data_IF_888218697942
#
_entry.id   IF_888218697942
#
_cell.length_a   1.000
_cell.length_b   1.000
_cell.length_c   1.000
_cell.angle_alpha   90.00
_cell.angle_beta   90.00
_cell.angle_gamma   90.00
#
_symmetry.space_group_name_H-M   'P 1'
#
loop_
_entity.id
_entity.type
_entity.pdbx_description
1 polymer ?
#
# COMPACT_ATOMS: atom_id res chain seq x y z
N UNK A 1 -27.03 2.11 7.52
CA UNK A 1 -25.87 2.80 7.99
C UNK A 1 -24.68 3.07 7.56
N UNK A 2 -24.51 4.02 6.44
CA UNK A 2 -24.00 4.64 5.86
C UNK A 2 -23.27 4.17 4.85
N UNK A 3 -24.17 4.46 3.78
CA UNK A 3 -23.14 4.58 2.25
C UNK A 3 -22.43 3.57 1.42
N UNK A 4 -23.05 2.94 0.48
CA UNK A 4 -22.39 2.57 -0.74
C UNK A 4 -21.20 3.44 -1.22
N UNK A 5 -21.94 4.47 -1.31
CA UNK A 5 -20.35 5.52 -1.21
C UNK A 5 -19.03 5.35 -0.79
N UNK A 6 -19.18 4.82 0.63
CA UNK A 6 -17.75 4.77 1.45
C UNK A 6 -17.05 3.80 0.69
N UNK A 7 -17.32 2.59 -0.38
CA UNK A 7 -17.25 2.04 -1.04
C UNK A 7 -16.20 2.34 -1.82
N UNK A 8 -16.41 3.50 -2.84
CA UNK A 8 -16.96 3.92 -3.96
C UNK A 8 -15.27 4.79 -3.21
N UNK A 9 -15.41 5.52 -2.68
CA UNK A 9 -15.04 6.81 -1.94
C UNK A 9 -13.17 5.87 -1.58
N UNK A 10 -12.93 4.51 -1.11
CA UNK A 10 -12.06 3.79 -0.70
C UNK A 10 -11.42 3.12 -1.75
N UNK A 11 -12.19 2.68 -3.52
CA UNK A 11 -11.95 2.42 -4.27
C UNK A 11 -10.95 3.71 -5.21
N UNK A 12 -11.59 4.79 -5.22
CA UNK A 12 -11.00 5.86 -5.53
C UNK A 12 -9.92 6.30 -5.12
N UNK A 13 -9.43 6.16 -3.49
CA UNK A 13 -8.26 6.33 -3.18
C UNK A 13 -7.61 5.49 -3.32
N UNK A 14 -7.67 4.05 -3.12
CA UNK A 14 -6.91 2.92 -3.74
C UNK A 14 -6.50 3.05 -5.51
N UNK A 15 -6.89 3.11 -6.45
CA UNK A 15 -6.50 3.50 -7.93
C UNK A 15 -5.95 5.13 -7.92
N UNK A 16 -6.48 5.97 -7.29
CA UNK A 16 -5.58 7.61 -7.49
C UNK A 16 -4.52 7.55 -6.69
N UNK A 17 -4.25 6.84 -5.53
CA UNK A 17 -3.38 7.31 -4.37
C UNK A 17 -2.62 6.36 -4.14
N UNK A 18 -3.25 5.21 -3.90
CA UNK A 18 -2.26 3.71 -3.26
C UNK A 18 -1.37 2.97 -4.64
N UNK A 19 -2.56 3.26 -5.32
CA UNK A 19 -1.48 2.15 -6.52
C UNK A 19 -0.51 3.43 -7.44
N UNK A 20 -0.37 4.48 -7.38
CA UNK A 20 0.84 4.97 -7.76
C UNK A 20 1.67 4.93 -6.79
N UNK A 21 1.67 5.40 -5.40
CA UNK A 21 2.28 5.25 -4.45
C UNK A 21 3.20 3.61 -4.09
N UNK A 22 2.33 2.37 -4.41
CA UNK A 22 2.72 1.28 -4.75
C UNK A 22 3.68 1.15 -5.95
N UNK A 23 3.11 1.83 -6.86
CA UNK A 23 3.97 1.36 -8.02
C UNK A 23 5.56 1.87 -8.07
N UNK A 24 5.29 3.24 -7.43
CA UNK A 24 6.78 3.91 -7.26
C UNK A 24 7.62 3.07 -5.92
N UNK A 25 6.80 2.72 -5.11
CA UNK A 25 7.37 2.12 -3.82
C UNK A 25 8.13 0.52 -4.54
N UNK A 26 6.95 -0.20 -5.22
CA UNK A 26 7.55 -1.26 -5.69
C UNK A 26 8.90 -1.31 -6.63
N UNK A 27 9.10 -0.25 -7.65
CA UNK A 27 10.35 0.13 -8.10
C UNK A 27 11.28 0.32 -7.37
N UNK A 28 11.52 0.97 -6.10
CA UNK A 28 12.54 1.51 -5.37
C UNK A 28 12.75 -0.06 -4.93
N UNK A 29 11.86 -0.72 -4.38
CA UNK A 29 12.01 -2.23 -3.52
C UNK A 29 12.95 -3.20 -4.60
N UNK A 30 12.65 -3.43 -5.62
CA UNK A 30 12.81 -4.18 -6.25
C UNK A 30 14.99 -3.85 -6.59
N UNK A 31 14.93 -2.70 -6.32
CA UNK A 31 16.69 -2.37 -6.65
C UNK A 31 17.67 -2.45 -5.37
N UNK A 32 16.39 -2.26 -4.17
CA UNK A 32 17.37 -2.17 -2.60
C UNK A 32 17.33 -3.22 -2.36
N UNK A 33 16.22 -4.44 -2.79
CA UNK A 33 16.01 -5.89 -2.02
C UNK A 33 17.35 -7.18 -3.00
N UNK A 34 18.21 -7.00 -3.84
CA UNK A 34 19.71 -7.32 -3.94
C UNK A 34 20.63 -6.45 -2.90
N UNK A 35 20.39 -5.07 -2.52
CA UNK A 35 21.38 -4.77 -1.19
C UNK A 35 21.15 -4.96 0.08
N UNK A 36 20.01 -4.99 0.31
CA UNK A 36 19.55 -5.76 1.54
C UNK A 36 20.21 -6.90 1.84
N UNK A 37 20.16 -7.99 0.61
CA UNK A 37 20.66 -9.01 1.22
C UNK A 37 22.52 -9.18 1.45
N UNK A 38 22.79 -8.07 1.12
CA UNK A 38 24.25 -7.68 1.33
C UNK A 38 24.60 -6.97 2.59
N UNK A 39 23.84 -6.12 3.11
CA UNK A 39 23.69 -4.94 3.61
C UNK A 39 22.53 -4.89 4.57
N UNK A 40 22.60 -5.59 5.93
CA UNK A 40 21.18 -5.86 6.93
C UNK A 40 21.11 -4.36 7.56
N UNK A 41 21.58 -3.14 7.54
CA UNK A 41 20.86 -2.05 7.80
C UNK A 41 20.02 -1.25 6.94
N UNK A 42 19.31 -1.77 5.78
CA UNK A 42 18.88 -1.26 4.82
C UNK A 42 17.44 -1.69 5.20
N UNK A 43 17.53 -3.32 6.02
CA UNK A 43 16.08 -3.39 6.17
C UNK A 43 14.67 -2.93 6.96
N UNK A 44 14.78 -1.58 7.64
CA UNK A 44 14.07 -1.15 7.92
C UNK A 44 13.30 -0.07 6.49
N UNK A 45 14.43 0.06 5.71
CA UNK A 45 13.97 0.86 4.79
C UNK A 45 12.75 0.12 3.68
N UNK A 46 13.12 -1.44 3.72
CA UNK A 46 13.35 -2.34 2.33
C UNK A 46 10.95 -2.51 3.38
N UNK A 47 11.69 -2.56 4.65
CA UNK A 47 10.45 -3.12 5.65
C UNK A 47 9.38 -1.83 5.30
N UNK A 48 9.67 -1.09 5.35
CA UNK A 48 8.67 0.02 5.51
C UNK A 48 8.45 0.21 3.47
N UNK A 49 9.13 0.03 2.76
CA UNK A 49 8.86 -0.28 1.44
C UNK A 49 8.13 -0.84 0.87
N UNK A 50 8.05 -2.24 1.45
CA UNK A 50 7.25 -3.27 1.25
C UNK A 50 5.55 -3.19 2.06
N UNK A 51 5.76 -2.38 3.36
CA UNK A 51 4.16 -2.18 3.60
C UNK A 51 3.83 -1.00 2.78
N UNK A 52 4.26 0.48 2.10
CA UNK A 52 4.13 0.66 1.45
C UNK A 52 3.18 0.15 0.07
N UNK A 53 3.97 -0.82 -0.27
CA UNK A 53 3.46 -1.56 -1.60
C UNK A 53 2.32 -2.60 -1.23
N UNK A 54 1.91 -2.90 -0.17
CA UNK A 54 0.91 -3.51 1.05
C UNK A 54 -0.28 -2.53 1.23
N UNK A 55 -0.05 -1.58 0.94
CA UNK A 55 -0.92 -0.43 1.66
C UNK A 55 -2.61 -0.54 0.40
N UNK A 56 -2.43 -0.85 -0.92
CA UNK A 56 -3.46 -1.23 -1.71
C UNK A 56 -4.10 -2.08 -1.19
N UNK A 57 -3.88 -3.36 -0.49
CA UNK A 57 -4.24 -4.73 -0.01
C UNK A 57 -4.68 -4.35 0.82
N UNK A 58 -4.71 -3.63 2.14
CA UNK A 58 -5.24 -2.46 3.35
C UNK A 58 -6.41 -1.93 2.92
N UNK A 59 -6.31 -1.32 1.78
CA UNK A 59 -7.74 -0.41 0.94
C UNK A 59 -8.39 -1.33 0.60
N UNK A 60 -8.32 -2.40 0.38
CA UNK A 60 -9.02 -3.25 -0.55
C UNK A 60 -9.49 -4.15 0.46
N UNK A 61 -8.96 -4.30 1.57
CA UNK A 61 -9.53 -5.04 2.68
C UNK A 61 -10.49 -4.22 3.25
N UNK A 62 -10.46 -3.20 3.72
CA UNK A 62 -11.38 -1.91 3.67
C UNK A 62 -12.87 -1.83 3.37
N UNK A 63 -12.18 -1.67 1.75
CA UNK A 63 -13.55 -1.51 0.96
C UNK A 63 -14.32 -2.73 0.91
N UNK A 64 -14.08 -4.06 1.00
CA UNK A 64 -14.73 -5.64 1.15
C UNK A 64 -15.52 -5.34 2.27
N UNK A 65 -15.09 -5.13 3.73
CA UNK A 65 -15.15 -4.66 4.92
C UNK A 65 -16.40 -3.87 5.29
N UNK A 66 -16.63 -2.94 4.24
CA UNK A 66 -17.85 -1.81 4.23
C UNK A 66 -17.11 -0.96 5.36
N UNK A 67 -16.23 -0.78 5.92
CA UNK A 67 -15.89 0.11 7.19
C UNK A 67 -15.69 1.33 6.90
N UNK A 68 -16.63 1.22 7.66
CA UNK A 68 -16.89 3.23 7.25
C UNK A 68 -15.65 3.74 8.04
N UNK A 69 -15.32 5.59 7.35
CA UNK A 69 -14.19 6.11 7.73
C UNK A 69 -14.03 6.84 9.32
N UNK A 70 -14.68 6.08 10.28
CA UNK A 70 -14.43 6.74 11.45
C UNK A 70 -13.15 6.78 11.96
#
# INVERSE_FOLDING_TARGET
>A
MANGGWGVLWFLILFLFSFWIAFLASWFYILFYPIEACASGISPFTDFLLKCVQFPHTCAAGMVGCKAMC
#
